data_IF_355112285598
#
_entry.id   IF_355112285598
#
_cell.length_a   1.000
_cell.length_b   1.000
_cell.length_c   1.000
_cell.angle_alpha   90.00
_cell.angle_beta   90.00
_cell.angle_gamma   90.00
#
_symmetry.space_group_name_H-M   'P 1'
#
loop_
_entity.id
_entity.type
_entity.pdbx_description
1 polymer ?
#
# COMPACT_ATOMS: atom_id res chain seq x y z
N UNK A 1 5.47 12.01 49.28
CA UNK A 1 5.83 11.38 47.78
C UNK A 1 5.21 10.30 47.25
N UNK A 2 4.15 9.53 47.77
CA UNK A 2 2.89 8.30 47.36
C UNK A 2 2.04 9.62 46.61
N UNK A 3 1.83 10.72 47.05
CA UNK A 3 0.70 11.46 46.53
C UNK A 3 1.27 12.17 45.10
N UNK A 4 2.18 12.99 45.02
CA UNK A 4 2.86 13.30 43.62
C UNK A 4 3.23 11.96 42.65
N UNK A 5 2.99 10.47 43.00
CA UNK A 5 3.62 9.46 42.14
C UNK A 5 1.82 9.17 41.64
N UNK A 6 1.24 9.42 42.82
CA UNK A 6 -0.47 9.23 42.51
C UNK A 6 -0.99 10.16 40.95
N UNK A 7 -0.78 11.66 41.48
CA UNK A 7 -0.87 12.48 40.72
C UNK A 7 -0.30 12.72 39.45
N UNK A 8 0.83 12.06 38.70
CA UNK A 8 1.52 11.88 37.83
C UNK A 8 1.28 10.58 37.00
N UNK A 9 0.75 9.54 37.58
CA UNK A 9 -0.02 8.33 37.17
C UNK A 9 -1.19 8.66 36.41
N UNK A 10 -2.41 9.84 37.41
CA UNK A 10 -3.83 9.88 36.94
C UNK A 10 -3.40 10.82 35.55
N UNK A 11 -2.40 11.77 35.31
CA UNK A 11 -2.19 12.78 34.41
C UNK A 11 -1.38 11.97 33.22
N UNK A 12 -0.65 10.92 33.25
CA UNK A 12 -0.67 10.12 32.67
C UNK A 12 -1.76 9.53 31.86
N UNK A 13 -2.53 8.46 32.37
CA UNK A 13 -3.86 7.90 31.99
C UNK A 13 -4.67 8.94 31.51
N UNK A 14 -5.59 10.48 31.72
CA UNK A 14 -5.90 11.35 31.22
C UNK A 14 -5.23 11.81 30.14
N UNK A 15 -4.15 11.72 29.62
CA UNK A 15 -3.02 12.12 28.64
C UNK A 15 -3.12 11.14 27.46
N UNK A 16 -2.90 9.90 27.63
CA UNK A 16 -3.17 9.06 26.77
C UNK A 16 -4.77 8.79 26.38
N UNK A 17 -5.80 9.04 26.92
CA UNK A 17 -7.30 8.57 26.94
C UNK A 17 -7.21 9.65 26.29
N UNK A 18 -6.52 11.44 25.94
CA UNK A 18 -6.73 12.25 25.37
C UNK A 18 -6.51 11.60 23.80
N UNK A 19 -5.29 11.19 24.20
CA UNK A 19 -4.42 10.67 22.78
C UNK A 19 -5.30 9.82 22.14
N UNK A 20 -6.01 8.52 22.31
CA UNK A 20 -6.78 7.69 22.14
C UNK A 20 -7.91 8.10 21.45
N UNK A 21 -8.81 9.01 22.08
CA UNK A 21 -10.01 9.82 21.62
C UNK A 21 -9.68 10.24 20.47
N UNK A 22 -8.75 11.20 20.45
CA UNK A 22 -7.85 12.07 19.19
C UNK A 22 -7.92 10.97 18.24
N UNK A 23 -7.23 9.94 18.38
CA UNK A 23 -6.40 8.85 17.19
C UNK A 23 -8.28 8.32 16.62
N UNK A 24 -9.33 7.96 17.75
CA UNK A 24 -10.50 7.27 16.94
C UNK A 24 -10.95 8.60 16.15
N UNK A 25 -10.81 9.81 16.46
CA UNK A 25 -11.67 10.58 15.47
C UNK A 25 -11.16 10.82 14.23
N UNK A 26 -9.32 10.51 14.39
CA UNK A 26 -8.72 10.53 13.35
C UNK A 26 -9.03 9.23 12.37
N UNK A 27 -9.20 8.41 13.01
CA UNK A 27 -9.63 7.08 12.47
C UNK A 27 -11.33 7.07 11.58
N UNK A 28 -12.01 7.53 12.46
CA UNK A 28 -13.11 7.72 11.89
C UNK A 28 -13.46 8.64 10.64
N UNK A 29 -13.07 9.90 10.76
CA UNK A 29 -12.68 10.94 9.49
C UNK A 29 -12.30 10.19 8.49
N UNK A 30 -11.12 9.05 8.97
CA UNK A 30 -10.66 8.80 7.69
C UNK A 30 -11.71 6.99 6.87
N UNK A 31 -12.25 6.55 7.86
CA UNK A 31 -13.15 5.97 7.30
C UNK A 31 -14.30 6.50 6.94
N UNK A 32 -14.75 7.44 7.01
CA UNK A 32 -15.70 8.25 6.75
C UNK A 32 -15.07 8.73 5.10
N UNK A 33 -14.05 9.26 5.06
CA UNK A 33 -13.67 9.37 3.22
C UNK A 33 -13.29 8.57 2.57
N UNK A 34 -13.14 6.91 3.27
CA UNK A 34 -12.87 5.79 2.42
C UNK A 34 -14.34 5.24 2.14
N UNK A 35 -15.40 5.42 3.39
CA UNK A 35 -16.75 5.12 2.82
C UNK A 35 -17.44 6.57 1.49
N UNK A 36 -16.87 7.09 1.25
CA UNK A 36 -17.42 8.44 0.49
C UNK A 36 -16.60 8.12 -1.12
N UNK A 37 -15.22 7.25 -0.77
CA UNK A 37 -14.38 7.15 -1.72
C UNK A 37 -13.94 5.52 -1.91
N UNK A 38 -14.61 4.81 -2.18
CA UNK A 38 -13.87 3.41 -2.27
C UNK A 38 -12.63 2.69 -3.18
N UNK A 39 -12.17 4.06 -3.80
CA UNK A 39 -10.86 3.67 -4.65
C UNK A 39 -10.22 4.22 -4.25
N UNK A 40 -9.87 5.44 -3.34
CA UNK A 40 -8.57 5.40 -2.87
C UNK A 40 -8.01 3.86 -1.82
N UNK A 41 -8.76 2.62 -1.86
CA UNK A 41 -8.25 1.61 -1.13
C UNK A 41 -7.05 0.88 -2.46
N UNK A 42 -7.47 0.98 -4.04
CA UNK A 42 -7.09 -0.20 -4.96
C UNK A 42 -5.69 1.31 -5.38
N UNK A 43 -6.03 2.51 -5.26
CA UNK A 43 -4.72 3.81 -5.76
C UNK A 43 -4.47 3.61 -5.00
N UNK A 44 -3.80 3.35 -3.16
CA UNK A 44 -3.16 3.41 -2.44
C UNK A 44 -2.16 2.04 -3.02
N UNK A 45 -3.02 1.24 -2.55
CA UNK A 45 -2.06 -0.37 -2.67
C UNK A 45 -1.28 -0.40 -4.19
N UNK A 46 -1.80 0.41 -5.52
CA UNK A 46 -1.17 0.37 -6.60
C UNK A 46 0.10 1.97 -6.61
N UNK A 47 0.20 2.15 -5.68
CA UNK A 47 1.22 2.87 -4.90
C UNK A 47 2.42 2.37 -4.31
N UNK A 48 1.96 1.90 -3.02
CA UNK A 48 2.31 0.96 -2.29
C UNK A 48 3.15 -0.22 -2.67
N UNK A 49 2.73 -0.47 -4.16
CA UNK A 49 3.21 -1.71 -4.61
C UNK A 49 4.35 -1.32 -5.94
N UNK A 50 4.13 -0.12 -6.47
CA UNK A 50 5.06 0.98 -7.42
C UNK A 50 6.16 0.96 -6.59
N UNK A 51 6.49 1.55 -5.00
CA UNK A 51 7.19 2.08 -4.47
C UNK A 51 8.34 0.73 -3.98
N UNK A 52 7.56 -0.37 -3.56
CA UNK A 52 8.04 -1.47 -3.68
C UNK A 52 9.07 -1.64 -4.56
N UNK A 53 8.69 -1.86 -5.82
CA UNK A 53 9.58 -1.94 -7.25
C UNK A 53 10.99 -0.89 -6.82
N UNK A 54 10.33 0.37 -6.93
CA UNK A 54 11.26 1.38 -7.29
C UNK A 54 12.38 1.13 -5.88
N UNK A 55 12.10 0.88 -4.79
CA UNK A 55 12.94 0.92 -3.61
C UNK A 55 13.97 -0.50 -3.85
N UNK A 56 13.47 -1.06 -4.52
CA UNK A 56 14.60 -2.34 -5.01
C UNK A 56 14.91 -2.22 -6.57
N UNK A 57 14.80 -1.11 -7.26
CA UNK A 57 15.29 -1.48 -8.74
C UNK A 57 16.89 -1.49 -8.83
N UNK A 58 17.47 -0.91 -7.89
CA UNK A 58 19.11 -1.54 -7.81
C UNK A 58 19.13 -2.85 -7.89
N UNK A 59 18.61 -3.27 -6.88
CA UNK A 59 18.59 -4.75 -6.79
C UNK A 59 18.28 -5.82 -8.13
N UNK A 60 17.13 -5.63 -8.49
CA UNK A 60 17.11 -5.94 -10.11
C UNK A 60 17.67 -5.25 -11.31
N UNK A 61 18.19 -3.69 -11.27
CA UNK A 61 19.16 -3.54 -12.18
C UNK A 61 20.40 -4.54 -12.49
N UNK A 62 21.58 -4.84 -10.97
CA UNK A 62 22.32 -5.45 -10.55
C UNK A 62 21.72 -6.91 -11.07
N UNK A 63 21.10 -7.38 -11.20
CA UNK A 63 20.59 -8.41 -11.45
C UNK A 63 20.60 -9.05 -13.15
N UNK A 64 19.91 -8.03 -13.91
CA UNK A 64 19.84 -7.91 -14.98
C UNK A 64 21.29 -7.76 -15.98
N UNK A 65 21.93 -6.96 -15.18
CA UNK A 65 23.47 -6.72 -15.57
C UNK A 65 24.41 -8.46 -15.69
N UNK A 66 24.25 -8.66 -14.33
CA UNK A 66 24.82 -10.24 -14.36
C UNK A 66 24.93 -11.41 -14.79
N UNK A 67 22.84 -11.67 -14.98
CA UNK A 67 22.50 -12.85 -15.40
C UNK A 67 22.34 -12.21 -17.28
N UNK A 68 22.05 -11.70 -17.67
CA UNK A 68 22.17 -10.72 -18.83
C UNK A 68 21.74 -11.91 -20.25
N UNK A 69 19.90 -12.79 -19.53
CA UNK A 69 19.63 -13.00 -20.64
C UNK A 69 18.91 -12.35 -21.34
N UNK A 70 18.41 -13.20 -22.86
CA UNK A 70 18.19 -12.11 -23.86
C UNK A 70 16.35 -11.68 -23.51
N UNK A 71 16.67 -10.64 -23.77
CA UNK A 71 15.30 -9.57 -23.28
C UNK A 71 14.93 -9.41 -21.86
N UNK A 72 15.48 -10.01 -20.96
CA UNK A 72 15.73 -9.81 -19.78
C UNK A 72 15.59 -8.21 -18.97
N UNK A 73 16.30 -7.62 -20.13
CA UNK A 73 16.28 -6.10 -19.93
C UNK A 73 15.22 -5.04 -20.40
N UNK A 74 14.63 -5.70 -21.07
CA UNK A 74 13.39 -5.72 -21.98
C UNK A 74 12.10 -5.75 -21.12
N UNK A 75 12.03 -6.71 -20.30
CA UNK A 75 11.32 -7.23 -19.37
C UNK A 75 11.12 -6.06 -18.04
N UNK A 76 12.53 -5.82 -17.49
CA UNK A 76 12.51 -5.12 -16.64
C UNK A 76 12.20 -3.53 -17.09
N UNK A 77 12.23 -3.08 -18.01
CA UNK A 77 12.05 -1.76 -18.87
C UNK A 77 9.81 -1.69 -18.84
N UNK A 78 9.95 -2.63 -18.80
CA UNK A 78 7.94 -3.19 -19.18
C UNK A 78 7.52 -2.83 -17.85
N UNK A 79 7.75 -3.82 -16.73
CA UNK A 79 7.88 -3.92 -15.36
C UNK A 79 7.60 -2.39 -14.93
N UNK A 80 8.86 -1.25 -14.76
CA UNK A 80 8.63 -0.04 -14.40
C UNK A 80 7.53 0.69 -15.11
N UNK A 81 8.05 0.67 -16.63
CA UNK A 81 7.03 1.71 -17.11
C UNK A 81 5.27 1.35 -17.04
N UNK A 82 5.27 -0.04 -17.20
CA UNK A 82 3.53 -0.52 -17.08
C UNK A 82 3.28 -0.15 -15.27
N UNK A 83 4.26 0.04 -14.27
CA UNK A 83 4.03 0.31 -12.93
C UNK A 83 3.86 1.77 -12.38
N UNK A 84 4.46 2.44 -13.29
CA UNK A 84 3.87 4.06 -13.52
C UNK A 84 2.71 4.04 -14.09
N UNK A 85 2.60 4.00 -15.68
CA UNK A 85 1.05 3.60 -16.22
C UNK A 85 0.03 3.44 -15.38
N UNK A 86 -0.13 2.60 -14.85
CA UNK A 86 -1.12 2.31 -14.36
C UNK A 86 -1.66 3.16 -13.31
N UNK A 87 -0.70 3.54 -12.25
CA UNK A 87 -1.09 4.93 -11.25
C UNK A 87 -1.73 5.88 -11.96
N UNK A 88 -1.50 6.95 -13.22
CA UNK A 88 -1.52 7.15 -13.89
C UNK A 88 -2.75 7.19 -14.78
N UNK A 89 -2.95 6.20 -15.13
CA UNK A 89 -4.26 5.46 -15.87
C UNK A 89 -5.59 5.50 -14.51
N UNK A 90 -5.54 4.71 -13.28
CA UNK A 90 -5.74 5.04 -12.28
C UNK A 90 -6.41 6.13 -11.88
N UNK A 91 -6.18 6.99 -11.84
CA UNK A 91 -6.13 8.57 -11.71
C UNK A 91 -7.03 9.23 -11.99
N UNK A 92 -6.63 9.29 -13.89
CA UNK A 92 -7.35 9.20 -14.99
C UNK A 92 -8.61 8.40 -15.18
N UNK A 93 -8.98 7.09 -14.87
CA UNK A 93 -9.82 6.61 -14.54
C UNK A 93 -11.71 6.77 -13.66
N UNK A 94 -10.64 7.32 -12.41
CA UNK A 94 -11.23 8.02 -11.52
C UNK A 94 -11.98 9.58 -11.16
N UNK A 95 -11.62 10.34 -12.63
CA UNK A 95 -11.63 11.80 -12.20
C UNK A 95 -12.76 12.57 -10.99
N UNK A 96 -12.45 13.64 -10.39
CA UNK A 96 -12.79 14.11 -9.34
C UNK A 96 -14.10 15.10 -9.97
N UNK A 97 -15.29 14.33 -9.11
CA UNK A 97 -16.39 14.79 -9.62
C UNK A 97 -17.26 14.55 -10.83
N UNK A 98 -16.83 13.42 -11.97
CA UNK A 98 -17.14 12.76 -12.46
C UNK A 98 -17.61 11.32 -12.91
N UNK A 99 -18.35 10.86 -14.10
CA UNK A 99 -18.33 9.18 -13.21
C UNK A 99 -17.18 8.66 -14.13
N UNK A 100 -16.90 7.51 -13.38
CA UNK A 100 -16.03 6.56 -13.71
C UNK A 100 -15.61 6.41 -15.22
N UNK A 101 -14.31 6.42 -15.70
CA UNK A 101 -14.17 6.03 -17.32
C UNK A 101 -14.27 4.79 -17.55
N UNK A 102 -15.22 3.85 -17.99
CA UNK A 102 -14.80 2.18 -18.09
C UNK A 102 -13.56 1.78 -18.74
N UNK A 103 -13.57 2.47 -19.80
CA UNK A 103 -12.28 1.94 -20.58
C UNK A 103 -10.80 2.28 -19.94
N UNK A 104 -10.78 3.46 -18.96
CA UNK A 104 -9.61 3.04 -18.52
C UNK A 104 -9.41 2.43 -17.45
N UNK A 105 -10.89 2.21 -16.63
CA UNK A 105 -10.83 1.05 -15.74
C UNK A 105 -9.67 -0.46 -16.32
N UNK A 106 -10.95 -0.59 -17.34
CA UNK A 106 -10.37 -1.89 -18.31
C UNK A 106 -9.04 -1.97 -18.73
N UNK A 107 -8.52 -0.63 -19.18
CA UNK A 107 -6.99 -0.13 -19.51
C UNK A 107 -5.77 -0.52 -18.26
N UNK A 108 -6.27 0.08 -16.89
CA UNK A 108 -5.33 -0.54 -15.72
C UNK A 108 -5.79 -2.21 -15.80
N UNK A 109 -6.85 -2.86 -15.76
CA UNK A 109 -6.54 -4.49 -15.58
C UNK A 109 -5.69 -4.95 -16.64
N UNK A 110 -5.93 -4.12 -17.57
CA UNK A 110 -4.86 -4.74 -18.67
C UNK A 110 -3.22 -4.22 -18.28
N UNK A 111 -3.32 -3.71 -17.86
CA UNK A 111 -1.67 -3.22 -17.60
C UNK A 111 -1.58 -3.95 -16.10
N UNK A 112 -2.28 -3.91 -15.30
CA UNK A 112 -1.86 -4.94 -14.30
C UNK A 112 -1.33 -6.24 -14.28
N UNK A 113 -2.39 -7.02 -15.45
CA UNK A 113 -1.78 -8.32 -16.18
C UNK A 113 -0.52 -8.26 -16.76
N UNK A 114 -0.73 -7.45 -17.91
CA UNK A 114 1.06 -7.08 -18.34
C UNK A 114 1.81 -7.09 -17.64
N UNK A 115 1.94 -6.23 -16.32
CA UNK A 115 2.47 -6.09 -15.28
C UNK A 115 3.24 -7.39 -14.56
N UNK A 116 2.06 -8.26 -14.48
CA UNK A 116 2.42 -9.93 -13.78
C UNK A 116 2.76 -10.83 -14.53
N UNK A 117 2.38 -10.89 -15.96
CA UNK A 117 3.54 -11.68 -16.79
C UNK A 117 4.62 -11.09 -17.31
N UNK A 118 4.78 -10.13 -17.44
CA UNK A 118 6.12 -9.55 -17.17
C UNK A 118 6.94 -10.37 -15.95
N UNK A 119 6.34 -10.10 -14.51
CA UNK A 119 7.09 -10.28 -13.32
C UNK A 119 7.72 -11.87 -13.68
N UNK A 120 6.95 -12.56 -13.94
CA UNK A 120 6.67 -13.91 -14.22
C UNK A 120 7.62 -14.68 -15.02
N UNK A 121 7.51 -13.44 -16.41
CA UNK A 121 8.92 -14.06 -17.22
C UNK A 121 10.34 -13.41 -16.84
N UNK A 122 10.13 -12.78 -16.13
CA UNK A 122 11.14 -12.45 -15.64
C UNK A 122 12.40 -13.01 -13.80
N UNK A 123 10.97 -13.73 -13.74
CA UNK A 123 11.54 -14.36 -12.36
C UNK A 123 11.63 -16.04 -13.14
N UNK A 124 10.95 -16.14 -14.18
CA UNK A 124 11.60 -17.50 -15.34
C UNK A 124 13.06 -17.08 -15.50
N UNK A 125 13.37 -15.85 -16.17
CA UNK A 125 14.85 -15.74 -16.40
C UNK A 125 16.11 -16.09 -14.89
N UNK A 126 15.29 -15.48 -14.24
CA UNK A 126 16.76 -15.46 -13.05
C UNK A 126 16.55 -17.38 -12.72
N UNK A 127 15.36 -18.08 -12.52
CA UNK A 127 15.45 -19.27 -12.31
C UNK A 127 16.36 -20.13 -13.44
N UNK A 128 15.61 -19.99 -14.50
CA UNK A 128 17.04 -20.48 -15.61
C UNK A 128 18.58 -20.46 -15.83
N UNK A 129 18.46 -18.94 -15.34
CA UNK A 129 20.39 -18.80 -14.96
C UNK A 129 20.57 -19.18 -14.06
N UNK A 130 19.91 -19.68 -12.76
CA UNK A 130 20.90 -20.21 -11.75
C UNK A 130 20.53 -21.27 -11.32
N UNK A 131 19.94 -22.31 -12.02
CA UNK A 131 19.89 -23.34 -11.88
C UNK A 131 19.24 -23.93 -13.05
N UNK A 132 18.83 -24.10 -14.34
CA UNK A 132 18.32 -24.95 -15.02
C UNK A 132 19.81 -24.64 -16.28
N UNK A 133 20.52 -23.74 -16.44
CA UNK A 133 21.60 -23.34 -17.22
C UNK A 133 22.78 -24.62 -17.19
N UNK A 134 23.12 -24.68 -17.98
CA UNK A 134 24.53 -25.53 -18.14
C UNK A 134 25.70 -25.49 -17.25
N UNK A 135 26.19 -23.99 -17.34
CA UNK A 135 26.69 -23.07 -16.67
C UNK A 135 26.47 -22.02 -15.38
N UNK A 136 25.34 -22.88 -14.28
CA UNK A 136 24.50 -22.01 -13.59
C UNK A 136 25.36 -20.75 -13.09
N UNK A 137 24.77 -19.89 -12.77
CA UNK A 137 25.27 -18.55 -11.72
C UNK A 137 25.09 -18.59 -10.44
N UNK A 138 26.37 -18.99 -9.66
CA UNK A 138 26.43 -19.16 -8.38
C UNK A 138 26.03 -18.24 -7.73
N UNK A 139 25.28 -18.26 -6.55
CA UNK A 139 24.94 -16.98 -6.19
C UNK A 139 25.92 -17.00 -4.71
N UNK A 140 26.73 -15.94 -4.57
CA UNK A 140 27.67 -15.57 -3.55
C UNK A 140 27.57 -14.41 -2.63
N UNK A 141 28.11 -14.41 -1.52
CA UNK A 141 27.25 -13.12 -1.00
C UNK A 141 27.48 -11.89 -1.94
N UNK A 142 28.51 -11.55 -2.54
CA UNK A 142 28.61 -10.37 -3.33
C UNK A 142 27.10 -10.47 -4.69
N UNK A 143 26.39 -11.77 -4.78
CA UNK A 143 25.58 -11.52 -5.90
C UNK A 143 24.28 -11.87 -5.23
N UNK A 144 24.06 -11.86 -4.22
CA UNK A 144 22.97 -11.98 -2.98
C UNK A 144 22.02 -11.02 -3.47
N UNK A 145 22.08 -9.81 -4.13
CA UNK A 145 21.10 -9.15 -4.87
C UNK A 145 20.19 -9.96 -5.72
N UNK A 146 20.47 -10.88 -6.55
CA UNK A 146 20.02 -11.62 -7.30
C UNK A 146 18.66 -12.67 -6.31
N UNK A 147 19.25 -13.11 -5.36
CA UNK A 147 17.95 -13.79 -4.16
C UNK A 147 16.80 -12.38 -4.10
N UNK A 148 17.44 -11.50 -3.90
CA UNK A 148 16.65 -9.89 -3.15
C UNK A 148 15.60 -10.07 -4.34
N UNK A 149 15.99 -9.39 -5.83
CA UNK A 149 15.32 -9.62 -6.83
C UNK A 149 13.99 -10.37 -6.72
N UNK A 150 14.76 -11.73 -6.97
CA UNK A 150 13.81 -12.88 -7.25
C UNK A 150 12.87 -12.97 -6.16
N UNK A 151 12.94 -12.50 -4.71
CA UNK A 151 11.84 -12.65 -3.95
C UNK A 151 11.18 -11.59 -3.97
N UNK A 152 11.48 -9.98 -4.09
CA UNK A 152 10.45 -9.32 -4.13
C UNK A 152 9.97 -9.26 -5.51
N UNK A 153 10.62 -9.94 -6.39
CA UNK A 153 9.65 -10.01 -7.76
C UNK A 153 8.05 -10.97 -7.48
N UNK A 154 8.21 -12.01 -6.66
CA UNK A 154 7.07 -12.56 -5.88
C UNK A 154 6.43 -11.92 -4.95
N UNK A 155 7.00 -11.15 -4.25
CA UNK A 155 6.41 -9.66 -3.37
C UNK A 155 5.49 -8.98 -4.33
N UNK A 156 6.07 -8.41 -5.30
CA UNK A 156 5.47 -7.14 -6.36
C UNK A 156 4.41 -7.91 -6.93
N UNK A 157 4.40 -9.21 -7.43
CA UNK A 157 3.46 -10.03 -8.35
C UNK A 157 2.47 -9.89 -6.96
N UNK A 158 2.39 -10.65 -5.87
CA UNK A 158 1.70 -10.72 -4.88
C UNK A 158 0.45 -9.39 -4.67
N UNK A 159 1.18 -8.30 -4.47
CA UNK A 159 0.68 -6.82 -4.02
C UNK A 159 -0.31 -6.62 -5.82
N UNK A 160 0.58 -6.70 -6.68
CA UNK A 160 -0.20 -6.51 -7.89
C UNK A 160 -1.73 -7.37 -7.55
N UNK A 161 -1.78 -8.55 -7.64
CA UNK A 161 -2.96 -9.64 -7.90
C UNK A 161 -4.28 -8.74 -6.52
N UNK A 162 -3.32 -8.42 -5.43
CA UNK A 162 -4.12 -7.64 -4.57
C UNK A 162 -4.92 -7.01 -4.91
N UNK A 163 -4.03 -5.60 -5.65
CA UNK A 163 -4.38 -4.60 -6.15
C UNK A 163 -5.69 -4.57 -7.52
N UNK A 164 -5.06 -5.70 -7.76
CA UNK A 164 -6.37 -6.52 -9.34
C UNK A 164 -7.49 -6.79 -8.87
N UNK A 165 -7.31 -7.99 -7.39
CA UNK A 165 -8.63 -7.77 -6.75
C UNK A 165 -9.54 -7.10 -6.11
N UNK A 166 -8.82 -6.03 -5.67
CA UNK A 166 -9.48 -4.68 -5.10
C UNK A 166 -10.26 -4.00 -5.71
N UNK A 167 -9.78 -3.90 -7.69
CA UNK A 167 -10.20 -2.92 -8.47
C UNK A 167 -11.48 -3.74 -8.54
N UNK A 168 -10.99 -5.19 -8.97
CA UNK A 168 -12.24 -5.50 -10.00
C UNK A 168 -13.39 -5.73 -8.33
N UNK A 169 -12.94 -5.77 -7.15
CA UNK A 169 -14.27 -6.39 -6.09
C UNK A 169 -14.58 -4.74 -5.64
N UNK A 170 -14.55 -3.27 -6.28
CA UNK A 170 -15.15 -2.20 -6.07
C UNK A 170 -15.95 -2.11 -5.94
N UNK A 171 -17.03 -2.44 -6.75
CA UNK A 171 -18.44 -2.52 -6.43
C UNK A 171 -19.34 -3.24 -5.46
N UNK A 172 -18.55 -4.46 -5.23
CA UNK A 172 -18.49 -5.31 -3.85
C UNK A 172 -18.50 -4.44 -2.44
N UNK A 173 -17.31 -4.43 -2.40
CA UNK A 173 -16.66 -3.55 -0.99
C UNK A 173 -17.66 -2.11 -1.30
N UNK A 174 -17.78 -1.42 -1.65
CA UNK A 174 -18.13 0.03 -1.98
C UNK A 174 -19.49 -0.48 -1.20
N UNK A 175 -20.42 -1.22 -1.56
CA UNK A 175 -21.56 -1.71 -0.61
C UNK A 175 -21.44 -1.89 0.37
N UNK A 176 -20.76 -2.74 0.81
CA UNK A 176 -20.25 -3.40 1.82
C UNK A 176 -20.30 -2.25 3.04
N UNK A 177 -18.72 -1.38 2.42
CA UNK A 177 -18.38 0.20 3.66
C UNK A 177 -19.76 1.32 3.40
N UNK A 178 -20.40 1.22 3.00
CA UNK A 178 -21.88 1.87 3.15
C UNK A 178 -22.67 1.34 4.33
N UNK A 179 -22.39 0.16 4.81
CA UNK A 179 -23.09 -0.49 5.83
C UNK A 179 -22.63 -0.02 6.97
N UNK A 180 -21.08 0.46 7.06
CA UNK A 180 -20.60 0.97 8.15
C UNK A 180 -21.35 2.20 9.17
N UNK A 181 -21.95 1.60 10.50
CA UNK A 181 -22.12 2.34 10.95
C UNK A 181 -21.16 3.66 11.51
N UNK A 182 -21.12 5.04 11.00
CA UNK A 182 -19.80 5.85 11.07
C UNK A 182 -20.42 7.48 11.92
N UNK A 183 -21.37 7.31 12.44
CA UNK A 183 -22.15 8.32 13.56
C UNK A 183 -21.50 8.65 14.34
N UNK A 184 -21.14 9.57 14.73
CA UNK A 184 -20.77 10.00 16.65
C UNK A 184 -21.60 9.94 17.08
N UNK A 185 -20.80 9.28 17.94
CA UNK A 185 -21.39 9.27 19.87
C UNK A 185 -21.11 10.01 20.44
N UNK A 186 -22.17 11.34 20.51
CA UNK A 186 -22.40 11.97 21.27
C UNK A 186 -22.27 12.00 22.58
N UNK A 187 -22.44 10.98 23.21
CA UNK A 187 -22.59 10.83 24.86
C UNK A 187 -20.61 11.26 25.04
N UNK A 188 -20.28 10.32 23.99
CA UNK A 188 -18.41 10.33 24.13
C UNK A 188 -18.00 11.51 23.59
N UNK A 189 -18.38 12.32 23.32
CA UNK A 189 -17.68 14.12 23.11
C UNK A 189 -18.19 14.55 23.93
N UNK A 190 -19.34 14.80 24.66
CA UNK A 190 -19.61 15.44 25.15
C UNK A 190 -18.85 15.79 26.77
N UNK A 191 -18.64 14.19 27.35
CA UNK A 191 -17.35 14.01 28.54
C UNK A 191 -16.04 14.25 28.18
N UNK A 192 -15.91 15.06 26.90
CA UNK A 192 -14.46 14.86 26.45
C UNK A 192 -14.31 16.79 26.15
N UNK A 193 -15.61 17.28 25.81
CA UNK A 193 -15.47 18.95 25.85
C UNK A 193 -15.55 19.01 27.38
N UNK A 194 -15.88 18.49 28.04
CA UNK A 194 -15.47 18.69 30.22
C UNK A 194 -14.41 18.49 30.47
N UNK A 195 -13.88 17.30 30.10
CA UNK A 195 -12.63 16.79 30.09
C UNK A 195 -11.53 17.84 30.37
N UNK A 196 -11.63 18.46 28.91
CA UNK A 196 -10.33 19.30 28.24
C UNK A 196 -10.81 20.46 29.09
N UNK A 197 -11.79 21.27 29.14
CA UNK A 197 -12.36 22.49 30.05
C UNK A 197 -11.10 22.58 31.12
N UNK A 198 -11.75 21.14 32.30
CA UNK A 198 -11.33 20.66 33.18
C UNK A 198 -9.79 21.03 33.08
N UNK A 199 -9.14 20.46 32.58
CA UNK A 199 -7.98 20.46 32.56
C UNK A 199 -7.03 21.66 32.19
N UNK A 200 -7.59 22.46 31.24
CA UNK A 200 -7.12 23.83 30.92
C UNK A 200 -7.42 24.76 31.99
N UNK A 201 -8.59 24.57 32.56
CA UNK A 201 -8.61 25.52 34.31
C UNK A 201 -7.74 24.85 35.59
N UNK A 202 -7.26 23.76 35.39
CA UNK A 202 -5.82 23.12 36.02
C UNK A 202 -4.41 23.78 35.98
N UNK A 203 -4.19 24.32 34.86
CA UNK A 203 -3.15 24.67 34.34
C UNK A 203 -2.72 26.20 34.58
N UNK A 204 -3.55 27.41 34.26
CA UNK A 204 -4.19 28.76 34.91
C UNK A 204 -4.36 28.86 36.19
#
# INVERSE_FOLDING_TARGET
>A
MKEKFKNFSNWLKKKTKVFLTKAKEWLRKRLVKLKRKPNFIPLALLIVTCLVLNLNLTDYSDTVAQINEPGMGLTLFIITLCSFLTIITFATAFPNRKKPKIVSIILVCIMIFITINAQAVFYYFIHYATVLKEKPVEITADTAFILKAKSTTIVHIIFNAISFLSIVTIPIYGKLLQKINTKVDLEEEEIYIDDIEFAKSELD
#
